data_IF_036525082263
#
_entry.id   IF_036525082263
#
_cell.length_a   1.000
_cell.length_b   1.000
_cell.length_c   1.000
_cell.angle_alpha   90.00
_cell.angle_beta   90.00
_cell.angle_gamma   90.00
#
_symmetry.space_group_name_H-M   'P 1'
#
loop_
_entity.id
_entity.type
_entity.pdbx_description
1 polymer ?
#
# COMPACT_ATOMS: atom_id res chain seq x y z
N UNK A 1 14.48 -49.10 -25.94
CA UNK A 1 15.18 -47.69 -25.37
C UNK A 1 14.33 -46.22 -25.31
N UNK A 2 13.75 -46.27 -24.71
CA UNK A 2 12.66 -45.13 -24.72
C UNK A 2 13.50 -44.10 -23.64
N UNK A 3 13.66 -42.72 -24.20
CA UNK A 3 14.29 -41.54 -23.29
C UNK A 3 13.06 -40.91 -23.22
N UNK A 4 12.51 -40.68 -21.80
CA UNK A 4 11.34 -39.54 -21.57
C UNK A 4 11.72 -38.36 -21.48
N UNK A 5 11.37 -37.12 -22.23
CA UNK A 5 12.47 -36.07 -22.34
C UNK A 5 11.06 -35.12 -21.73
N UNK A 6 11.06 -34.66 -20.13
CA UNK A 6 10.49 -33.68 -19.08
C UNK A 6 11.17 -32.50 -19.87
N UNK A 7 9.81 -31.53 -20.21
CA UNK A 7 9.92 -30.39 -20.31
C UNK A 7 10.24 -29.58 -18.59
N UNK A 8 11.13 -29.99 -18.48
CA UNK A 8 11.50 -28.55 -17.29
C UNK A 8 12.00 -27.48 -17.62
N UNK A 9 11.21 -26.54 -17.30
CA UNK A 9 11.22 -24.91 -16.94
C UNK A 9 9.82 -23.79 -18.04
N UNK A 10 9.11 -24.12 -17.00
CA UNK A 10 8.09 -22.27 -17.16
C UNK A 10 7.29 -22.06 -15.71
N UNK A 11 8.48 -22.02 -15.10
CA UNK A 11 8.26 -21.21 -14.13
C UNK A 11 8.63 -19.56 -13.57
N UNK A 12 8.24 -18.82 -14.74
CA UNK A 12 8.71 -17.38 -14.83
C UNK A 12 7.98 -16.94 -15.07
N UNK A 13 7.02 -16.77 -13.77
CA UNK A 13 5.95 -15.77 -13.95
C UNK A 13 5.29 -15.70 -12.22
N UNK A 14 5.37 -14.89 -11.64
CA UNK A 14 4.95 -13.90 -10.62
C UNK A 14 6.21 -13.25 -9.79
N UNK A 15 7.14 -13.44 -9.60
CA UNK A 15 8.43 -12.55 -9.06
C UNK A 15 8.07 -11.01 -9.51
N UNK A 16 7.76 -10.84 -10.23
CA UNK A 16 8.08 -8.97 -11.30
C UNK A 16 6.59 -7.92 -11.01
N UNK A 17 5.65 -8.50 -10.45
CA UNK A 17 4.46 -7.45 -10.49
C UNK A 17 4.65 -7.10 -8.44
N UNK A 18 5.20 -7.46 -7.87
CA UNK A 18 5.79 -7.15 -6.92
C UNK A 18 6.64 -5.68 -6.48
N UNK A 19 7.00 -5.08 -7.95
CA UNK A 19 7.84 -4.34 -8.09
C UNK A 19 7.13 -2.83 -8.37
N UNK A 20 5.83 -2.65 -9.03
CA UNK A 20 4.39 -2.01 -9.65
C UNK A 20 3.95 -1.93 -8.91
N UNK A 21 3.28 -2.65 -7.82
CA UNK A 21 2.32 -2.30 -7.16
C UNK A 21 2.60 -2.05 -5.70
N UNK A 22 3.52 -1.57 -5.33
CA UNK A 22 4.26 -1.55 -3.60
C UNK A 22 3.30 0.13 -3.42
N UNK A 23 3.27 1.10 -4.17
CA UNK A 23 2.57 1.95 -4.13
C UNK A 23 1.12 1.61 -3.54
N UNK A 24 0.62 0.84 -4.22
CA UNK A 24 -0.88 0.61 -3.74
C UNK A 24 -1.07 -0.38 -2.78
N UNK A 25 0.14 -1.11 -2.18
CA UNK A 25 0.11 -1.63 -0.67
C UNK A 25 0.72 -1.32 0.13
N UNK A 26 1.10 0.18 0.27
CA UNK A 26 1.56 1.84 1.28
C UNK A 26 0.54 1.78 1.68
N UNK A 27 -0.80 2.18 0.10
CA UNK A 27 -1.68 3.02 0.53
C UNK A 27 -3.31 1.97 1.26
N UNK A 28 -3.27 1.29 0.74
CA UNK A 28 -4.00 0.00 1.31
C UNK A 28 -3.97 -0.57 3.05
N UNK A 29 -2.63 -1.19 3.25
CA UNK A 29 -1.92 -1.26 4.52
C UNK A 29 -2.07 0.14 5.57
N UNK A 30 -1.84 1.23 4.82
CA UNK A 30 -2.62 2.76 5.63
C UNK A 30 -3.95 3.02 6.14
N UNK A 31 -4.41 2.57 5.03
CA UNK A 31 -6.19 2.50 5.49
C UNK A 31 -6.53 1.51 6.38
N UNK A 32 -6.07 0.04 5.83
CA UNK A 32 -6.60 -0.92 6.89
C UNK A 32 -5.55 -0.54 8.40
N UNK A 33 -4.88 0.48 8.69
CA UNK A 33 -4.39 0.75 9.90
C UNK A 33 -5.20 1.56 10.10
N UNK A 34 -5.61 2.36 9.86
CA UNK A 34 -6.56 3.44 10.44
C UNK A 34 -8.61 3.05 10.88
N UNK A 35 -8.25 1.85 9.95
CA UNK A 35 -9.73 1.69 9.39
C UNK A 35 -9.95 1.35 11.22
N UNK A 36 -11.80 1.41 11.57
CA UNK A 36 -12.25 1.45 13.06
C UNK A 36 -12.26 0.22 13.02
N UNK A 37 -11.75 -0.94 14.08
CA UNK A 37 -12.01 -1.55 14.34
C UNK A 37 -13.23 -2.47 14.07
N UNK A 38 -14.20 -1.82 14.41
CA UNK A 38 -16.22 -2.05 14.43
C UNK A 38 -16.44 -0.53 14.16
N UNK A 39 -17.39 -0.60 12.88
CA UNK A 39 -17.95 0.23 12.87
C UNK A 39 -19.54 0.02 12.63
N UNK A 40 -20.05 -0.60 13.86
CA UNK A 40 -21.47 -0.64 13.74
C UNK A 40 -22.11 0.91 13.56
N UNK A 41 -20.64 1.72 13.75
CA UNK A 41 -21.22 3.30 13.29
C UNK A 41 -21.21 3.76 12.13
N UNK A 42 -23.01 4.46 11.89
CA UNK A 42 -23.45 4.98 10.89
C UNK A 42 -21.99 5.81 10.33
N UNK A 43 -21.88 6.15 9.35
CA UNK A 43 -20.90 6.60 8.21
C UNK A 43 -21.52 8.14 8.22
N UNK A 44 -21.38 9.70 9.11
CA UNK A 44 -21.60 10.59 9.16
C UNK A 44 -21.85 11.18 7.65
N UNK A 45 -22.75 11.76 6.82
CA UNK A 45 -22.20 12.54 5.94
C UNK A 45 -23.02 14.19 6.16
N UNK A 46 -22.41 14.97 6.26
CA UNK A 46 -22.90 16.40 6.32
C UNK A 46 -22.85 16.61 7.94
N UNK A 47 -22.26 15.50 8.99
CA UNK A 47 -22.27 15.72 10.30
C UNK A 47 -23.84 14.82 10.63
N UNK A 48 -24.81 14.63 9.92
CA UNK A 48 -25.80 13.54 9.97
C UNK A 48 -25.26 12.05 9.88
N UNK A 49 -25.86 10.81 11.06
CA UNK A 49 -25.67 9.47 10.82
C UNK A 49 -26.58 8.98 9.60
N UNK A 50 -25.79 8.47 8.58
CA UNK A 50 -26.46 7.93 7.60
C UNK A 50 -26.20 6.38 7.47
N UNK A 51 -27.34 5.72 7.62
CA UNK A 51 -27.50 4.14 7.45
C UNK A 51 -26.34 3.22 6.55
N UNK A 52 -25.39 4.16 5.94
CA UNK A 52 -24.69 3.49 5.24
C UNK A 52 -23.45 2.87 6.11
N UNK A 53 -23.73 1.60 6.08
CA UNK A 53 -22.50 0.55 6.50
C UNK A 53 -21.12 0.66 5.79
N UNK A 54 -20.45 1.53 6.09
CA UNK A 54 -18.99 1.01 4.91
C UNK A 54 -18.42 -0.10 5.19
N UNK A 55 -18.52 -0.44 3.70
CA UNK A 55 -17.99 -2.17 4.38
C UNK A 55 -16.94 -2.76 4.49
N UNK A 56 -16.24 -3.48 5.35
CA UNK A 56 -14.98 -3.74 6.03
C UNK A 56 -14.03 -4.46 4.32
N UNK A 57 -13.18 -4.34 4.51
CA UNK A 57 -11.86 -4.88 3.55
C UNK A 57 -12.30 -6.21 4.26
N UNK A 58 -12.69 -6.98 5.20
CA UNK A 58 -12.49 -8.31 5.68
C UNK A 58 -14.12 -8.70 5.13
N UNK A 59 -14.99 -8.08 5.42
CA UNK A 59 -16.74 -8.29 4.97
C UNK A 59 -16.33 -8.32 3.55
N UNK A 60 -15.83 -7.61 2.78
CA UNK A 60 -15.74 -7.25 0.96
C UNK A 60 -15.22 -8.77 0.65
N UNK A 61 -13.83 -9.16 1.67
CA UNK A 61 -12.74 -10.16 0.85
C UNK A 61 -13.35 -11.64 1.85
N UNK A 62 -14.46 -11.60 2.47
CA UNK A 62 -15.12 -12.80 3.29
C UNK A 62 -14.03 -13.25 3.95
N UNK A 63 -12.74 -12.45 4.67
CA UNK A 63 -12.12 -12.88 5.74
C UNK A 63 -12.27 -13.70 7.13
N UNK A 64 -11.60 -14.55 7.62
CA UNK A 64 -12.28 -14.58 8.78
C UNK A 64 -11.81 -14.27 10.03
N UNK A 65 -11.78 -13.97 11.33
CA UNK A 65 -11.74 -13.02 12.05
C UNK A 65 -9.94 -13.07 12.34
N UNK A 66 -9.17 -14.52 12.12
CA UNK A 66 -7.58 -14.94 11.72
C UNK A 66 -7.17 -14.10 10.89
N UNK A 67 -7.71 -14.36 9.86
CA UNK A 67 -7.12 -13.17 8.36
C UNK A 67 -7.49 -11.55 8.80
N UNK A 68 -8.52 -11.29 9.22
CA UNK A 68 -8.37 -9.79 9.61
C UNK A 68 -7.39 -9.59 10.74
N UNK A 69 -7.53 -10.48 11.39
CA UNK A 69 -6.55 -9.94 12.79
C UNK A 69 -5.27 -9.71 12.32
N UNK A 70 -4.41 -10.86 11.15
CA UNK A 70 -3.25 -10.87 10.55
C UNK A 70 -2.86 -9.57 9.38
N UNK A 71 -3.80 -9.39 8.91
CA UNK A 71 -4.07 -8.40 8.13
C UNK A 71 -3.52 -6.69 8.84
N UNK A 72 -4.73 -7.07 10.13
CA UNK A 72 -4.43 -5.52 11.07
C UNK A 72 -3.25 -5.62 11.44
N UNK A 73 -2.33 -6.43 12.11
CA UNK A 73 -1.39 -6.65 12.63
C UNK A 73 -0.24 -6.16 11.46
N UNK A 74 0.12 -6.97 10.70
CA UNK A 74 0.83 -6.59 9.47
C UNK A 74 0.84 -5.04 9.16
N UNK A 75 -0.99 -4.13 8.79
CA UNK A 75 -0.99 -3.14 8.57
C UNK A 75 -0.09 -2.12 9.84
N UNK A 76 -0.77 -2.53 11.26
CA UNK A 76 -0.15 -1.40 12.34
C UNK A 76 1.51 -2.01 12.14
N UNK A 77 1.81 -2.60 11.53
CA UNK A 77 3.17 -2.61 11.53
C UNK A 77 3.72 -1.51 10.66
N UNK A 78 3.20 -1.79 9.08
CA UNK A 78 3.96 -0.59 8.24
C UNK A 78 3.38 0.63 8.52
N UNK A 79 2.11 0.75 9.60
CA UNK A 79 1.80 2.72 10.12
C UNK A 79 3.12 2.80 11.08
N UNK A 80 3.26 1.65 12.05
CA UNK A 80 4.84 2.19 12.80
C UNK A 80 5.93 2.58 12.15
N UNK A 81 6.76 1.77 11.27
CA UNK A 81 7.48 2.35 10.62
C UNK A 81 7.92 3.46 9.51
N UNK A 82 5.77 3.69 9.08
CA UNK A 82 5.72 4.62 8.20
C UNK A 82 5.83 5.92 8.99
N UNK A 83 5.23 6.26 10.39
CA UNK A 83 5.79 7.05 11.05
C UNK A 83 7.28 7.55 11.12
N UNK A 84 8.19 6.79 11.02
CA UNK A 84 10.03 7.18 11.22
C UNK A 84 10.07 7.85 10.00
N UNK A 85 9.77 7.39 8.66
CA UNK A 85 10.03 6.96 7.32
C UNK A 85 9.45 8.95 6.64
N UNK A 86 8.25 8.77 7.63
CA UNK A 86 7.07 10.35 6.82
C UNK A 86 8.34 11.30 7.37
N UNK A 87 8.69 11.52 9.08
CA UNK A 87 9.64 12.17 9.90
C UNK A 87 10.57 12.51 9.33
N UNK A 88 10.84 11.86 8.01
CA UNK A 88 12.60 11.42 8.00
C UNK A 88 12.66 12.26 5.98
N UNK A 89 11.67 11.57 5.84
CA UNK A 89 11.49 12.03 4.02
C UNK A 89 10.90 13.57 4.18
N UNK A 90 9.73 13.93 4.73
CA UNK A 90 9.16 15.05 4.11
C UNK A 90 10.08 16.24 4.37
N UNK A 91 11.08 16.45 5.40
CA UNK A 91 11.76 17.52 5.29
C UNK A 91 13.09 17.22 3.57
N UNK A 92 13.19 16.13 3.81
CA UNK A 92 14.24 16.02 2.55
C UNK A 92 13.61 16.05 1.18
N UNK A 93 12.27 15.74 1.09
CA UNK A 93 11.25 16.24 -0.28
C UNK A 93 11.24 17.70 -0.08
N UNK A 94 10.81 18.68 1.16
CA UNK A 94 11.01 20.03 0.44
C UNK A 94 12.72 20.62 0.54
N UNK A 95 12.95 19.65 0.98
CA UNK A 95 14.75 20.39 0.51
C UNK A 95 14.99 20.04 -1.07
N UNK A 96 14.65 19.10 -1.31
CA UNK A 96 14.75 18.85 -2.85
C UNK A 96 13.51 19.47 -3.55
N UNK A 97 12.57 20.16 -2.87
CA UNK A 97 11.53 21.06 -3.83
C UNK A 97 12.08 22.53 -4.16
N UNK A 98 12.75 22.61 -2.83
CA UNK A 98 13.26 24.23 -2.64
C UNK A 98 13.58 24.57 -3.73
N UNK A 99 15.65 23.73 -3.84
CA UNK A 99 16.68 23.30 -4.49
C UNK A 99 16.20 23.79 -6.28
N UNK A 100 14.69 22.73 -6.46
CA UNK A 100 14.22 23.15 -7.78
C UNK A 100 13.43 24.58 -7.91
N UNK A 101 13.04 25.09 -7.31
CA UNK A 101 12.25 26.61 -7.11
C UNK A 101 13.21 27.67 -7.21
N UNK A 102 14.49 27.38 -6.41
CA UNK A 102 15.60 28.22 -6.78
C UNK A 102 16.72 27.65 -7.95
N UNK A 103 15.87 27.35 -8.85
CA UNK A 103 16.75 26.64 -10.24
C UNK A 103 18.14 25.97 -9.43
N UNK A 104 18.31 25.29 -8.48
CA UNK A 104 19.74 24.90 -7.95
C UNK A 104 19.52 23.35 -8.17
N UNK A 105 20.24 23.03 -7.92
CA UNK A 105 20.51 21.16 -7.61
C UNK A 105 20.58 21.01 -6.30
N UNK A 106 19.71 19.93 -5.96
CA UNK A 106 19.28 19.53 -4.53
C UNK A 106 21.30 19.04 -4.01
N UNK A 107 21.42 19.31 -2.71
CA UNK A 107 22.56 18.75 -2.10
C UNK A 107 22.39 17.21 -2.39
N UNK A 108 23.96 16.86 -2.80
CA UNK A 108 24.04 15.35 -2.34
C UNK A 108 23.81 14.63 -2.10
N UNK A 109 23.76 15.09 -0.67
CA UNK A 109 23.48 14.56 0.81
C UNK A 109 22.30 14.31 0.98
N UNK A 110 21.25 15.15 0.44
CA UNK A 110 19.62 14.92 0.30
C UNK A 110 19.74 14.29 -0.45
N UNK A 111 19.82 14.09 -1.50
CA UNK A 111 19.47 13.54 -2.75
C UNK A 111 19.92 11.92 -2.26
N UNK A 112 20.89 11.46 -1.57
CA UNK A 112 21.06 9.63 -1.21
C UNK A 112 19.97 9.53 -0.03
N UNK A 113 20.35 11.05 0.98
CA UNK A 113 19.07 10.41 2.26
C UNK A 113 17.94 10.29 1.89
N UNK A 114 17.64 11.08 0.90
CA UNK A 114 15.99 10.58 0.28
C UNK A 114 15.83 9.47 -0.35
N UNK A 115 16.73 8.67 -0.89
CA UNK A 115 16.80 7.50 -1.71
C UNK A 115 16.99 6.50 -0.82
N UNK A 116 17.59 6.53 0.32
CA UNK A 116 18.23 5.21 1.54
C UNK A 116 16.91 5.13 1.95
N UNK A 117 16.04 6.50 2.73
CA UNK A 117 14.84 6.26 3.05
C UNK A 117 13.52 5.14 2.08
N UNK A 118 13.70 5.84 1.06
CA UNK A 118 12.59 5.30 -0.06
C UNK A 118 13.24 3.39 -0.17
N UNK A 119 14.16 3.06 -0.25
CA UNK A 119 14.95 2.14 -0.57
C UNK A 119 14.18 1.35 0.67
N UNK A 120 14.84 1.72 2.17
CA UNK A 120 14.09 1.12 3.18
C UNK A 120 12.68 0.98 2.97
N UNK A 121 11.76 2.13 2.75
CA UNK A 121 10.57 1.93 2.81
C UNK A 121 9.74 0.64 1.68
N UNK A 122 10.85 0.61 0.59
CA UNK A 122 10.08 -0.29 -0.39
C UNK A 122 10.66 -1.65 0.32
N UNK A 123 11.83 -1.69 0.89
CA UNK A 123 12.19 -2.74 1.27
C UNK A 123 11.70 -3.67 2.33
N UNK A 124 10.77 -3.06 3.90
CA UNK A 124 9.98 -3.63 4.41
C UNK A 124 8.70 -3.68 3.90
N UNK A 125 7.85 -2.72 3.17
CA UNK A 125 6.79 -3.24 2.28
C UNK A 125 6.94 -4.29 1.81
N UNK A 126 7.83 -4.40 0.78
CA UNK A 126 7.59 -5.68 0.50
C UNK A 126 7.72 -6.67 1.58
N UNK A 127 8.67 -7.07 2.25
CA UNK A 127 8.35 -7.87 3.27
C UNK A 127 7.20 -8.35 4.34
N UNK A 128 6.68 -7.30 4.21
CA UNK A 128 5.54 -6.94 4.85
C UNK A 128 4.28 -7.89 3.86
N UNK A 129 4.34 -7.63 2.31
CA UNK A 129 3.60 -7.95 1.58
C UNK A 129 3.95 -9.96 1.38
N UNK A 130 4.73 -10.11 1.77
CA UNK A 130 5.29 -11.23 1.58
C UNK A 130 4.73 -12.43 2.83
N UNK A 131 4.86 -11.26 3.87
CA UNK A 131 4.64 -12.18 5.64
C UNK A 131 2.99 -12.36 5.00
N UNK A 132 1.88 -11.25 4.11
CA UNK A 132 0.66 -11.68 3.91
C UNK A 132 0.55 -12.65 3.44
N UNK A 133 0.84 -12.66 2.10
CA UNK A 133 0.92 -13.89 1.49
C UNK A 133 1.19 -15.20 2.14
N UNK A 134 2.18 -15.20 2.79
CA UNK A 134 2.37 -16.72 3.33
C UNK A 134 1.13 -16.88 4.61
N UNK A 135 0.75 -16.06 5.15
CA UNK A 135 -0.07 -16.03 6.44
C UNK A 135 -1.73 -16.14 5.81
N UNK A 136 -2.10 -15.47 4.53
CA UNK A 136 -3.43 -15.99 4.00
C UNK A 136 -3.15 -17.02 3.47
N UNK A 137 -2.10 -17.32 2.59
CA UNK A 137 -2.18 -18.29 1.78
C UNK A 137 -2.40 -17.60 0.41
N UNK A 138 -1.96 -18.46 -0.51
CA UNK A 138 -2.25 -17.89 -2.13
C UNK A 138 -2.84 -17.53 -2.73
N UNK A 139 -4.33 -18.74 -2.92
CA UNK A 139 -5.98 -17.81 -3.28
C UNK A 139 -6.19 -16.64 -2.44
N UNK A 140 -5.83 -16.64 -1.05
CA UNK A 140 -6.81 -15.44 -0.72
C UNK A 140 -6.24 -14.29 -0.89
N UNK A 141 -4.60 -14.14 -0.79
CA UNK A 141 -3.65 -12.72 -1.47
C UNK A 141 -4.16 -12.86 -2.70
N UNK A 142 -4.42 -13.71 -3.53
CA UNK A 142 -4.91 -13.28 -5.37
C UNK A 142 -5.98 -12.50 -4.77
N UNK A 143 -7.13 -13.27 -4.47
CA UNK A 143 -8.30 -12.47 -3.78
C UNK A 143 -8.33 -10.30 -3.47
N UNK A 144 -7.17 -10.55 -2.31
CA UNK A 144 -6.77 -9.40 -1.89
C UNK A 144 -5.57 -8.35 -2.90
N UNK A 145 -4.66 -8.94 -4.02
CA UNK A 145 -4.28 -8.27 -4.72
C UNK A 145 -5.25 -7.61 -5.25
N UNK A 146 -6.13 -8.85 -6.56
CA UNK A 146 -6.96 -8.12 -7.00
C UNK A 146 -8.33 -6.96 -6.80
N UNK A 147 -8.19 -7.19 -5.05
CA UNK A 147 -9.09 -5.88 -4.49
C UNK A 147 -8.04 -4.56 -4.59
N UNK A 148 -6.75 -5.02 -4.00
CA UNK A 148 -5.94 -3.54 -3.86
C UNK A 148 -5.76 -3.01 -5.34
N UNK A 149 -5.50 -3.51 -6.19
CA UNK A 149 -5.10 -3.21 -8.18
C UNK A 149 -6.98 -2.41 -8.63
N UNK A 150 -8.03 -3.34 -7.88
CA UNK A 150 -9.42 -2.91 -8.32
C UNK A 150 -9.65 -1.35 -7.67
N UNK A 151 -8.82 -1.17 -6.67
CA UNK A 151 -8.86 0.23 -5.97
C UNK A 151 -7.87 1.01 -6.21
N UNK A 152 -7.33 1.16 -6.93
CA UNK A 152 -5.83 2.03 -7.28
C UNK A 152 -6.62 3.39 -7.61
N UNK A 153 -7.49 4.01 -8.23
CA UNK A 153 -8.10 4.59 -8.40
C UNK A 153 -8.63 5.39 -7.46
N UNK A 154 -9.62 4.36 -6.66
CA UNK A 154 -10.33 4.67 -5.11
C UNK A 154 -9.25 5.35 -4.35
N UNK A 155 -7.95 4.62 -4.07
CA UNK A 155 -6.88 5.17 -3.12
C UNK A 155 -6.19 6.85 -3.77
N UNK A 156 -6.39 7.05 -5.32
CA UNK A 156 -6.32 8.23 -6.01
C UNK A 156 -6.25 9.40 -5.83
N UNK A 157 -7.39 9.77 -4.73
CA UNK A 157 -8.42 11.14 -4.55
C UNK A 157 -7.25 12.10 -4.39
N UNK A 158 -6.66 12.82 -5.32
CA UNK A 158 -6.47 13.78 -5.37
C UNK A 158 -7.66 14.64 -5.67
N UNK A 159 -8.38 15.60 -5.27
CA UNK A 159 -9.19 16.55 -5.60
C UNK A 159 -9.10 16.99 -7.33
N UNK A 160 -9.98 16.69 -7.63
CA UNK A 160 -10.42 17.76 -9.17
C UNK A 160 -9.62 18.90 -9.04
N UNK A 161 -8.92 19.50 -10.23
CA UNK A 161 -8.32 21.09 -10.65
C UNK A 161 -9.66 21.50 -10.13
N UNK A 162 -9.82 22.52 -9.54
CA UNK A 162 -10.75 22.98 -9.65
C UNK A 162 -11.25 23.71 -10.61
N UNK A 163 -12.42 23.84 -11.40
CA UNK A 163 -12.82 24.11 -12.65
C UNK A 163 -12.06 26.15 -12.61
N UNK A 164 -10.98 25.85 -13.70
CA UNK A 164 -10.57 27.52 -13.78
C UNK A 164 -11.96 28.24 -14.52
N UNK A 165 -12.63 29.07 -14.24
CA UNK A 165 -13.58 29.73 -14.64
C UNK A 165 -13.01 30.50 -16.16
N UNK A 166 -13.44 30.88 -17.34
CA UNK A 166 -13.02 31.68 -18.29
C UNK A 166 -13.01 33.39 -18.15
#
# INVERSE_FOLDING_TARGET
MLRFLVPAGLLIGCAVAAGQDRPLYERFLRHVARAPVHTDGQVLLNGQPVAMRAQSVSEHLGLTDGETRVLREIASEYLKAAVGWDATEKPLVLAVRLARIEERQPDESVARRLEAVRRERRAVTGKLVERLRYELGEARFDALDAFVRSRRDAFSMAPPPAPVEP
#
